data_IF_974057880406
#
_entry.id   IF_974057880406
#
_cell.length_a   1.000
_cell.length_b   1.000
_cell.length_c   1.000
_cell.angle_alpha   90.00
_cell.angle_beta   90.00
_cell.angle_gamma   90.00
#
_symmetry.space_group_name_H-M   'P 1'
#
loop_
_entity.id
_entity.type
_entity.pdbx_description
1 polymer ?
#
# COMPACT_ATOMS: atom_id res chain seq x y z
N UNK A 1 -52.95 23.36 34.05
CA UNK A 1 -51.18 23.42 33.51
C UNK A 1 -50.83 22.10 34.11
N UNK A 2 -51.84 20.97 34.38
CA UNK A 2 -50.98 19.48 34.64
C UNK A 2 -51.38 18.44 33.99
N UNK A 3 -52.19 18.71 32.69
CA UNK A 3 -52.28 17.44 31.36
C UNK A 3 -51.50 17.54 30.52
N UNK A 4 -50.53 18.60 30.39
CA UNK A 4 -49.75 18.79 29.45
C UNK A 4 -48.66 17.46 29.63
N UNK A 5 -48.06 17.77 30.77
CA UNK A 5 -47.24 16.63 30.88
C UNK A 5 -46.76 15.15 31.11
N UNK A 6 -47.89 14.83 31.07
CA UNK A 6 -48.80 12.90 31.44
C UNK A 6 -49.13 12.70 29.88
N UNK A 7 -49.34 13.49 29.05
CA UNK A 7 -49.54 13.44 27.41
C UNK A 7 -47.98 13.01 26.67
N UNK A 8 -47.20 13.88 27.22
CA UNK A 8 -45.76 14.12 26.78
C UNK A 8 -45.05 12.76 27.16
N UNK A 9 -44.65 12.52 28.67
CA UNK A 9 -44.36 11.60 29.03
C UNK A 9 -44.76 9.86 28.47
N UNK A 10 -46.72 9.90 27.83
CA UNK A 10 -47.16 8.91 27.27
C UNK A 10 -46.71 8.43 26.16
N UNK A 11 -46.48 9.99 25.51
CA UNK A 11 -46.03 9.58 24.13
C UNK A 11 -44.43 9.03 24.12
N UNK A 12 -43.72 9.61 24.43
CA UNK A 12 -42.24 9.01 24.78
C UNK A 12 -41.98 7.44 25.22
N UNK A 13 -42.64 6.98 26.08
CA UNK A 13 -42.93 5.72 26.42
C UNK A 13 -43.98 4.75 25.15
N UNK A 14 -44.53 5.43 24.66
CA UNK A 14 -45.20 4.75 23.64
C UNK A 14 -44.40 4.33 22.15
N UNK A 15 -43.28 5.86 22.12
CA UNK A 15 -42.20 5.42 21.06
C UNK A 15 -41.11 4.50 21.35
N UNK A 16 -40.90 5.05 22.59
CA UNK A 16 -39.90 3.41 23.20
C UNK A 16 -40.66 2.08 22.94
N UNK A 17 -42.18 1.91 23.46
CA UNK A 17 -42.34 0.67 23.26
C UNK A 17 -42.56 0.02 22.09
N UNK A 18 -42.74 0.85 20.99
CA UNK A 18 -43.08 0.46 19.78
C UNK A 18 -41.50 0.53 19.25
N UNK A 19 -40.29 1.37 19.47
CA UNK A 19 -39.37 0.92 19.11
C UNK A 19 -38.69 -0.67 19.45
N UNK A 20 -38.93 -1.22 20.93
CA UNK A 20 -39.01 -2.35 21.23
C UNK A 20 -39.82 -3.53 20.45
N UNK A 21 -40.81 -3.22 20.52
CA UNK A 21 -41.56 -4.05 19.44
C UNK A 21 -41.09 -3.87 18.17
N UNK A 22 -40.25 -3.31 17.35
CA UNK A 22 -40.13 -3.02 16.19
C UNK A 22 -38.82 -3.80 16.22
N UNK A 23 -37.92 -3.68 17.12
CA UNK A 23 -36.62 -4.49 17.89
C UNK A 23 -36.69 -5.94 17.77
N UNK A 24 -37.56 -6.05 18.44
CA UNK A 24 -37.57 -8.12 18.76
C UNK A 24 -38.48 -8.17 17.28
N UNK A 25 -39.10 -7.34 16.74
CA UNK A 25 -39.91 -8.61 15.17
C UNK A 25 -38.24 -8.14 14.23
N UNK A 26 -37.64 -7.17 14.43
CA UNK A 26 -36.50 -7.46 13.87
C UNK A 26 -35.58 -8.31 14.18
N UNK A 27 -35.17 -8.64 15.31
CA UNK A 27 -34.32 -9.88 15.70
C UNK A 27 -35.05 -11.23 15.26
N UNK A 28 -36.27 -11.03 15.11
CA UNK A 28 -37.00 -12.32 14.59
C UNK A 28 -37.07 -12.63 13.23
N UNK A 29 -36.91 -11.69 12.42
CA UNK A 29 -36.45 -12.00 11.06
C UNK A 29 -35.25 -11.36 9.75
N UNK A 30 -34.22 -10.98 10.96
CA UNK A 30 -33.15 -9.86 10.05
C UNK A 30 -31.66 -10.51 10.02
N UNK A 31 -31.50 -11.50 9.88
CA UNK A 31 -29.92 -11.85 10.39
C UNK A 31 -29.26 -12.18 8.97
N UNK A 32 -29.88 -12.65 7.67
CA UNK A 32 -29.33 -12.11 6.33
C UNK A 32 -29.67 -10.74 5.87
N UNK A 33 -30.25 -9.98 5.68
CA UNK A 33 -30.20 -8.79 5.42
C UNK A 33 -29.57 -7.65 6.11
N UNK A 34 -29.04 -7.64 7.59
CA UNK A 34 -28.27 -7.04 8.23
C UNK A 34 -27.10 -7.60 8.02
N UNK A 35 -26.87 -9.26 8.06
CA UNK A 35 -25.49 -9.07 7.46
C UNK A 35 -24.95 -9.13 5.62
N UNK A 36 -26.04 -9.16 4.91
CA UNK A 36 -25.93 -8.71 3.69
C UNK A 36 -24.82 -6.97 4.00
N UNK A 37 -26.29 -6.33 4.61
CA UNK A 37 -25.87 -5.01 4.63
C UNK A 37 -24.45 -4.03 5.46
N UNK A 38 -24.15 -5.55 6.73
CA UNK A 38 -22.80 -5.17 7.41
C UNK A 38 -21.64 -5.74 6.31
N UNK A 39 -22.05 -6.86 5.68
CA UNK A 39 -20.62 -7.35 4.73
C UNK A 39 -20.99 -6.33 3.96
N UNK A 40 -21.99 -5.69 2.77
CA UNK A 40 -21.55 -4.73 2.03
C UNK A 40 -21.06 -3.40 2.81
N UNK A 41 -21.05 -3.10 3.72
CA UNK A 41 -20.51 -1.69 4.36
C UNK A 41 -18.94 -2.47 4.93
N UNK A 42 -18.77 -3.33 4.90
CA UNK A 42 -17.20 -4.07 5.32
C UNK A 42 -16.45 -4.30 3.81
N UNK A 43 -17.02 -4.58 3.27
CA UNK A 43 -16.73 -4.37 1.78
C UNK A 43 -16.36 -2.90 1.21
N UNK A 44 -17.18 -1.91 1.49
CA UNK A 44 -17.04 -0.28 0.86
C UNK A 44 -15.70 0.28 1.69
N UNK A 45 -15.25 -0.18 2.81
CA UNK A 45 -14.19 0.41 3.52
C UNK A 45 -12.53 -0.39 3.52
N UNK A 46 -12.15 -0.99 2.60
CA UNK A 46 -11.04 -1.80 2.14
C UNK A 46 -10.36 -0.70 1.28
N UNK A 47 -9.53 0.03 2.07
CA UNK A 47 -8.36 1.35 1.82
C UNK A 47 -6.98 0.69 1.12
N UNK A 48 -6.61 1.56 0.10
CA UNK A 48 -5.82 1.07 -1.28
C UNK A 48 -4.04 0.93 -0.53
N UNK A 49 -3.64 -0.41 -1.03
CA UNK A 49 -2.37 -0.76 -1.01
C UNK A 49 -2.03 -0.40 -2.43
N UNK A 50 -0.40 -1.07 -2.43
CA UNK A 50 0.23 -1.16 -3.66
C UNK A 50 -0.06 -1.31 -5.03
N UNK A 51 -1.30 -0.76 -5.94
CA UNK A 51 -1.99 -1.27 -6.94
C UNK A 51 -1.86 -0.73 -8.37
N UNK A 52 -1.76 -1.32 -9.66
CA UNK A 52 -2.75 -0.74 -10.65
C UNK A 52 -4.09 -0.89 -11.05
N UNK A 53 -4.70 0.01 -11.29
CA UNK A 53 -6.27 0.48 -11.29
C UNK A 53 -6.44 0.48 -12.81
N UNK A 54 -5.20 -0.07 -13.76
CA UNK A 54 -5.66 -0.03 -15.14
C UNK A 54 -5.42 -1.15 -15.53
N UNK A 55 -5.84 -2.16 -16.52
CA UNK A 55 -5.73 -3.26 -17.15
C UNK A 55 -5.05 -2.94 -18.42
N UNK A 56 -4.16 -3.52 -19.03
CA UNK A 56 -3.03 -3.70 -19.48
C UNK A 56 -3.60 -4.16 -21.04
N UNK A 57 -5.19 -4.46 -21.03
CA UNK A 57 -5.93 -4.55 -22.17
C UNK A 57 -6.56 -3.14 -22.62
N UNK A 58 -6.90 -1.89 -21.29
CA UNK A 58 -7.45 -1.26 -21.50
C UNK A 58 -6.78 -0.25 -22.48
N UNK A 59 -7.43 0.79 -23.02
CA UNK A 59 -6.66 1.67 -23.87
C UNK A 59 -6.33 2.72 -23.26
N UNK A 60 -6.08 2.52 -21.99
CA UNK A 60 -5.22 3.54 -20.94
C UNK A 60 -3.95 3.25 -20.43
N UNK A 61 -3.73 2.25 -21.01
CA UNK A 61 -1.93 1.48 -21.10
C UNK A 61 -1.63 2.08 -21.77
N UNK A 62 -2.30 1.28 -23.20
CA UNK A 62 -1.54 1.97 -24.49
C UNK A 62 -1.21 3.14 -24.80
N UNK A 63 -2.25 4.02 -24.08
CA UNK A 63 -2.41 5.40 -23.79
C UNK A 63 -0.81 5.86 -23.03
N UNK A 64 -0.86 5.21 -22.39
CA UNK A 64 0.84 5.24 -21.49
C UNK A 64 2.06 5.46 -22.36
N UNK A 65 1.76 3.82 -23.23
CA UNK A 65 2.88 3.84 -23.98
C UNK A 65 3.07 5.00 -24.88
N UNK A 66 1.99 5.34 -25.20
CA UNK A 66 2.02 6.33 -26.33
C UNK A 66 2.45 7.61 -25.90
N UNK A 67 1.96 8.11 -24.70
CA UNK A 67 2.63 9.52 -23.81
C UNK A 67 4.12 9.50 -23.68
N UNK A 68 4.22 10.77 -23.16
CA UNK A 68 5.54 11.70 -22.32
C UNK A 68 5.22 11.51 -20.91
N UNK A 69 5.65 10.87 -20.52
CA UNK A 69 6.08 10.75 -18.50
C UNK A 69 6.59 12.17 -18.02
N UNK A 70 6.03 12.84 -17.65
CA UNK A 70 6.17 13.94 -16.57
C UNK A 70 6.79 13.43 -15.11
N UNK A 71 7.97 14.05 -15.04
CA UNK A 71 8.41 13.51 -13.94
C UNK A 71 8.46 14.86 -12.77
N UNK A 72 7.74 15.02 -11.75
CA UNK A 72 8.13 15.83 -10.56
C UNK A 72 9.15 16.18 -10.25
N UNK A 73 10.12 17.47 -10.36
CA UNK A 73 11.20 17.40 -9.42
C UNK A 73 10.90 18.43 -8.55
N UNK A 74 11.43 18.39 -7.18
CA UNK A 74 11.32 18.64 -5.53
C UNK A 74 11.85 20.19 -5.88
N UNK A 75 13.28 20.55 -6.97
CA UNK A 75 13.93 21.60 -6.09
C UNK A 75 14.93 21.56 -5.12
N UNK A 76 14.64 20.16 -4.50
CA UNK A 76 15.89 19.42 -4.05
C UNK A 76 17.44 19.10 -4.36
N UNK A 77 18.25 19.61 -5.02
CA UNK A 77 19.22 18.95 -5.21
C UNK A 77 19.59 17.51 -5.39
N UNK A 78 19.89 17.09 -3.98
CA UNK A 78 20.29 15.72 -3.87
C UNK A 78 18.83 14.89 -4.61
N UNK A 79 17.61 15.05 -3.91
CA UNK A 79 16.37 14.62 -3.96
C UNK A 79 16.15 14.04 -5.23
N UNK A 80 16.32 15.52 -6.48
CA UNK A 80 16.58 15.57 -7.89
C UNK A 80 17.21 14.73 -8.75
N UNK A 81 18.44 14.43 -7.81
CA UNK A 81 19.67 14.05 -8.48
C UNK A 81 19.33 12.50 -8.47
N UNK A 82 18.79 11.90 -7.67
CA UNK A 82 18.38 10.54 -7.22
C UNK A 82 17.05 10.09 -7.88
N UNK A 83 16.33 10.89 -8.31
CA UNK A 83 15.21 10.50 -9.03
C UNK A 83 15.46 10.54 -10.26
N UNK A 84 16.24 11.45 -10.85
CA UNK A 84 17.03 11.61 -12.29
C UNK A 84 17.49 10.46 -12.75
N UNK A 85 18.67 10.05 -11.36
CA UNK A 85 19.91 8.87 -11.89
C UNK A 85 18.56 7.97 -11.98
N UNK A 86 18.31 7.11 -11.51
CA UNK A 86 17.20 5.98 -10.96
C UNK A 86 16.15 6.04 -12.34
N UNK A 87 15.45 6.74 -12.65
CA UNK A 87 15.17 6.59 -13.98
C UNK A 87 15.82 6.74 -14.80
N UNK A 88 16.46 7.67 -15.56
CA UNK A 88 17.72 7.51 -16.24
C UNK A 88 18.12 6.27 -16.31
N UNK A 89 18.47 5.40 -15.26
CA UNK A 89 19.01 3.54 -15.62
C UNK A 89 17.97 3.08 -15.80
N UNK A 90 16.65 3.12 -15.08
CA UNK A 90 15.92 1.73 -14.74
C UNK A 90 14.59 2.33 -15.79
N UNK A 91 14.18 3.56 -16.33
CA UNK A 91 12.84 3.62 -16.93
C UNK A 91 13.04 3.61 -18.49
N UNK A 92 12.09 2.48 -19.45
CA UNK A 92 12.10 2.08 -20.73
C UNK A 92 10.91 2.19 -20.90
N UNK A 93 10.07 2.70 -20.77
CA UNK A 93 8.48 2.42 -21.16
C UNK A 93 7.68 3.59 -22.14
N UNK A 94 8.15 5.25 -22.06
CA UNK A 94 7.82 6.07 -22.06
C UNK A 94 9.00 7.34 -22.25
N UNK A 95 9.16 8.07 -23.27
CA UNK A 95 10.09 9.34 -23.06
C UNK A 95 9.56 10.19 -21.28
N UNK A 96 10.64 10.66 -20.91
CA UNK A 96 10.86 11.25 -19.83
C UNK A 96 10.47 12.56 -19.78
N UNK A 97 9.93 13.54 -19.24
CA UNK A 97 10.17 14.82 -19.09
C UNK A 97 10.06 14.94 -17.26
N UNK A 98 11.23 15.88 -17.09
CA UNK A 98 11.14 16.27 -15.80
C UNK A 98 10.68 18.12 -15.93
N UNK A 99 10.04 18.14 -14.72
CA UNK A 99 9.27 19.85 -14.78
C UNK A 99 9.33 19.86 -13.29
N UNK A 100 9.38 21.43 -12.99
CA UNK A 100 8.72 21.84 -11.19
C UNK A 100 7.85 21.01 -10.74
N UNK A 101 7.90 20.83 -9.56
CA UNK A 101 6.78 20.51 -8.83
C UNK A 101 5.39 21.35 -9.21
N UNK A 102 6.08 22.88 -8.32
CA UNK A 102 5.03 23.98 -8.88
C UNK A 102 4.20 23.89 -10.06
N UNK A 103 4.71 23.53 -11.59
CA UNK A 103 4.04 23.56 -12.31
C UNK A 103 3.74 22.05 -13.10
N UNK A 104 3.79 21.27 -12.40
CA UNK A 104 2.27 19.85 -12.48
C UNK A 104 1.16 19.97 -12.92
N UNK A 105 0.48 21.23 -12.15
CA UNK A 105 -0.73 21.03 -12.52
C UNK A 105 -1.56 21.67 -13.60
N UNK A 106 -0.71 22.13 -13.80
CA UNK A 106 -1.08 22.43 -15.62
C UNK A 106 -1.06 22.00 -16.44
N UNK A 107 -0.37 20.85 -16.17
CA UNK A 107 -0.66 19.25 -17.22
C UNK A 107 -1.63 18.77 -16.77
N UNK A 108 -2.47 19.01 -15.53
CA UNK A 108 -3.16 17.97 -15.61
C UNK A 108 -4.58 18.15 -16.24
N UNK A 109 -4.89 19.22 -16.06
CA UNK A 109 -6.49 19.27 -17.10
C UNK A 109 -6.47 19.11 -18.57
N UNK A 110 -5.67 19.28 -19.46
CA UNK A 110 -5.14 19.33 -20.76
C UNK A 110 -4.38 17.84 -21.22
N UNK A 111 -3.69 17.14 -20.18
CA UNK A 111 -2.86 16.08 -20.62
C UNK A 111 -2.92 14.87 -21.77
N UNK A 112 -2.59 15.12 -22.78
CA UNK A 112 -2.13 13.25 -23.20
C UNK A 112 -0.69 13.19 -22.76
N UNK A 113 -0.43 13.35 -21.49
CA UNK A 113 0.86 12.75 -21.13
C UNK A 113 0.43 12.26 -19.46
N UNK A 114 1.27 11.39 -19.24
CA UNK A 114 1.03 10.70 -18.36
C UNK A 114 2.30 11.32 -17.16
N UNK A 115 1.62 11.08 -15.59
CA UNK A 115 2.42 11.95 -14.49
C UNK A 115 2.62 10.81 -13.26
N UNK A 116 4.36 10.91 -13.19
CA UNK A 116 4.65 10.52 -11.72
C UNK A 116 4.46 11.29 -10.93
N UNK A 117 3.86 10.88 -9.70
CA UNK A 117 3.62 12.02 -8.49
C UNK A 117 4.09 11.51 -7.43
N UNK A 118 4.94 11.90 -6.92
CA UNK A 118 5.75 11.98 -5.73
C UNK A 118 4.50 12.56 -4.38
N UNK A 119 4.50 12.14 -3.29
CA UNK A 119 3.88 12.64 -2.13
C UNK A 119 2.92 12.99 -2.61
N UNK A 120 1.89 13.64 -0.92
CA UNK A 120 0.81 14.22 -1.00
C UNK A 120 0.91 15.75 -1.33
N UNK A 121 0.66 15.77 -2.65
CA UNK A 121 0.57 17.62 -2.65
C UNK A 121 -0.69 17.67 -2.49
N UNK A 122 -0.71 18.88 -1.59
CA UNK A 122 -1.32 19.91 -0.95
C UNK A 122 -2.26 20.62 -1.60
N UNK A 123 -3.10 19.93 -2.40
CA UNK A 123 -4.15 20.28 -3.16
C UNK A 123 -5.28 19.89 -2.44
N UNK A 124 -5.00 20.33 -1.48
CA UNK A 124 -6.30 20.84 0.13
C UNK A 124 -6.63 19.25 0.73
N UNK A 125 -7.72 18.97 1.39
CA UNK A 125 -7.89 17.98 2.36
C UNK A 125 -7.77 16.67 1.51
N UNK A 126 -6.66 16.02 0.84
CA UNK A 126 -6.86 14.79 0.45
C UNK A 126 -5.27 14.78 -0.30
N UNK A 127 -4.60 13.71 0.56
CA UNK A 127 -3.08 13.29 0.28
C UNK A 127 -3.10 11.60 0.14
N UNK A 128 -2.87 11.56 -1.24
CA UNK A 128 -2.59 10.18 -1.91
C UNK A 128 -1.31 9.69 -0.70
N UNK A 129 -1.24 8.92 0.11
CA UNK A 129 -0.07 8.04 1.18
C UNK A 129 0.65 7.49 -0.03
N UNK A 130 0.74 7.48 -1.51
CA UNK A 130 1.93 7.26 -2.17
C UNK A 130 2.29 7.38 -3.42
N UNK A 131 3.46 7.14 -3.91
CA UNK A 131 4.10 7.50 -5.13
C UNK A 131 3.36 6.41 -6.47
N UNK A 132 2.56 7.40 -7.36
CA UNK A 132 1.71 7.02 -8.08
C UNK A 132 2.19 7.23 -9.60
N UNK A 133 1.94 6.68 -10.47
CA UNK A 133 1.57 6.88 -11.58
C UNK A 133 0.56 7.11 -12.49
N UNK A 134 0.03 8.26 -12.70
CA UNK A 134 -1.07 8.70 -13.58
C UNK A 134 -0.89 8.14 -14.71
N UNK A 135 -2.16 7.97 -15.35
CA UNK A 135 -2.86 7.51 -16.97
C UNK A 135 -2.42 8.72 -17.71
N UNK A 136 -2.45 9.33 -19.29
CA UNK A 136 -2.78 10.09 -19.70
C UNK A 136 -4.03 11.07 -19.57
N UNK A 137 -4.72 11.79 -18.88
CA UNK A 137 -6.39 12.88 -19.20
C UNK A 137 -6.31 13.59 -18.08
N UNK A 138 -7.50 13.78 -18.07
CA UNK A 138 -7.91 14.38 -16.85
C UNK A 138 -7.85 13.23 -15.32
N UNK A 139 -6.52 13.40 -14.67
CA UNK A 139 -6.31 13.12 -13.73
C UNK A 139 -6.71 13.86 -12.60
N UNK A 140 -8.00 12.68 -11.99
CA UNK A 140 -8.40 13.37 -10.16
C UNK A 140 -8.03 12.42 -9.39
N UNK A 141 -6.82 12.98 -8.60
CA UNK A 141 -6.00 12.53 -7.56
C UNK A 141 -7.01 12.03 -6.28
N UNK A 142 -8.63 12.41 -6.51
CA UNK A 142 -8.94 11.30 -5.47
C UNK A 142 -9.24 10.28 -5.36
N UNK A 143 -9.23 9.67 -7.06
CA UNK A 143 -10.23 9.34 -7.69
C UNK A 143 -8.88 7.64 -8.15
N UNK A 144 -8.50 6.83 -7.65
CA UNK A 144 -7.24 6.01 -7.68
C UNK A 144 -7.64 5.16 -8.90
N UNK A 145 -9.04 5.67 -9.79
CA UNK A 145 -9.16 4.96 -10.92
C UNK A 145 -8.19 5.15 -11.71
N UNK A 146 -7.63 6.08 -12.32
CA UNK A 146 -6.60 6.19 -13.38
C UNK A 146 -5.02 6.52 -12.84
N UNK A 147 -5.11 5.42 -12.20
CA UNK A 147 -3.30 5.56 -11.38
C UNK A 147 -2.79 3.57 -11.72
N UNK A 148 -2.04 3.72 -12.86
CA UNK A 148 -1.62 2.62 -13.60
C UNK A 148 -0.45 2.12 -12.27
N UNK A 149 0.29 2.66 -11.68
CA UNK A 149 1.26 1.99 -10.72
C UNK A 149 1.03 2.60 -9.27
N UNK A 150 1.33 2.42 -8.29
CA UNK A 150 1.35 2.95 -7.23
C UNK A 150 2.23 2.21 -6.01
N UNK A 151 3.16 2.52 -5.01
CA UNK A 151 3.90 2.47 -4.06
C UNK A 151 3.30 2.95 -2.69
N UNK A 152 3.07 2.87 -1.91
CA UNK A 152 2.68 3.16 -1.01
C UNK A 152 3.79 3.89 0.14
N UNK A 153 3.92 5.11 1.20
CA UNK A 153 4.47 5.64 1.60
C UNK A 153 4.03 5.50 3.01
N UNK A 154 4.97 5.42 3.76
CA UNK A 154 4.67 5.96 5.43
C UNK A 154 3.95 6.61 5.77
N UNK A 155 3.37 7.89 4.84
CA UNK A 155 2.48 9.05 5.10
C UNK A 155 1.25 9.12 5.62
N UNK A 156 0.80 9.72 6.99
CA UNK A 156 -0.44 9.41 7.38
C UNK A 156 -1.92 10.91 6.33
N UNK A 157 -3.06 10.10 6.59
CA UNK A 157 -3.79 11.21 5.64
C UNK A 157 -4.04 12.30 6.47
N UNK A 158 -3.58 12.88 8.02
CA UNK A 158 -4.48 13.57 9.11
C UNK A 158 -3.29 14.61 9.85
N UNK A 159 -2.31 14.07 9.37
CA UNK A 159 -1.03 15.12 9.57
C UNK A 159 -0.99 15.01 11.62
N UNK A 160 -1.61 13.65 11.52
CA UNK A 160 -1.33 13.31 12.83
C UNK A 160 0.03 12.87 13.97
N UNK A 161 0.46 13.84 14.32
CA UNK A 161 2.02 13.58 15.05
C UNK A 161 1.47 12.21 15.47
N UNK A 162 0.97 11.76 15.84
CA UNK A 162 1.35 10.47 16.66
C UNK A 162 1.52 9.26 16.11
N UNK A 163 1.67 9.25 14.71
CA UNK A 163 2.39 8.57 13.67
C UNK A 163 3.61 9.11 13.40
N UNK A 164 4.76 8.33 13.60
CA UNK A 164 5.70 8.40 12.92
C UNK A 164 5.79 8.62 11.33
N UNK A 165 5.77 9.67 10.60
CA UNK A 165 5.18 9.49 9.42
C UNK A 165 5.81 10.25 8.29
N UNK A 166 6.09 9.79 7.31
CA UNK A 166 7.45 10.27 6.12
C UNK A 166 6.37 11.07 5.31
N UNK A 167 6.20 12.13 5.42
CA UNK A 167 4.87 12.75 5.18
C UNK A 167 6.10 13.83 4.03
N UNK A 168 7.39 14.19 4.11
CA UNK A 168 7.84 15.19 3.22
C UNK A 168 9.03 14.15 2.38
N UNK A 169 9.78 15.09 1.48
CA UNK A 169 10.69 14.80 0.45
C UNK A 169 11.62 14.60 1.25
N UNK A 170 12.17 15.23 2.34
CA UNK A 170 13.29 15.15 2.68
C UNK A 170 13.77 13.71 3.73
N UNK A 171 12.23 13.56 4.44
CA UNK A 171 11.71 12.22 5.47
C UNK A 171 11.96 10.87 4.24
N UNK A 172 11.85 10.99 3.43
CA UNK A 172 11.39 9.81 1.94
C UNK A 172 13.32 9.64 1.09
N UNK A 173 13.71 10.85 1.27
CA UNK A 173 15.11 11.17 0.73
C UNK A 173 15.72 9.84 0.19
N UNK A 174 16.36 9.23 1.42
CA UNK A 174 17.09 8.39 1.90
C UNK A 174 16.52 6.80 1.39
N UNK A 175 15.49 6.66 0.76
CA UNK A 175 14.96 5.27 0.07
C UNK A 175 14.00 5.57 -1.25
N UNK A 176 14.07 6.52 -2.08
CA UNK A 176 13.30 7.52 -2.53
C UNK A 176 13.52 6.62 -4.29
N UNK A 177 14.68 6.01 -4.14
CA UNK A 177 15.35 5.43 -5.48
C UNK A 177 14.54 3.97 -5.45
N UNK A 178 14.57 3.25 -4.10
CA UNK A 178 13.64 2.44 -3.90
C UNK A 178 12.14 2.28 -4.36
N UNK A 179 11.88 3.24 -3.51
CA UNK A 179 9.99 3.72 -4.46
C UNK A 179 10.24 3.65 -5.86
N UNK A 180 10.91 4.28 -6.58
CA UNK A 180 10.85 4.52 -8.05
C UNK A 180 11.35 3.24 -8.36
N UNK A 181 12.08 2.38 -7.83
CA UNK A 181 12.57 0.85 -8.68
C UNK A 181 11.37 0.40 -8.64
N UNK A 182 10.36 -0.30 -7.50
CA UNK A 182 9.70 -0.73 -6.70
C UNK A 182 8.38 0.11 -8.09
N UNK A 183 7.91 1.01 -8.28
CA UNK A 183 6.87 1.72 -9.44
C UNK A 183 7.09 1.31 -10.91
N UNK A 184 8.68 0.77 -11.24
CA UNK A 184 9.23 0.28 -12.32
C UNK A 184 8.16 -1.35 -12.52
N UNK A 185 9.32 -1.79 -11.56
CA UNK A 185 9.14 -3.43 -11.28
C UNK A 185 6.92 -3.49 -11.38
N UNK A 186 6.11 -2.70 -10.85
CA UNK A 186 4.73 -3.08 -11.09
C UNK A 186 4.52 -2.81 -12.45
N UNK A 187 5.09 -1.89 -13.51
CA UNK A 187 5.06 -1.73 -14.50
C UNK A 187 5.17 -2.85 -15.69
N UNK A 188 6.61 -3.11 -15.38
CA UNK A 188 7.47 -4.28 -15.91
C UNK A 188 6.41 -6.02 -15.72
N UNK A 189 6.22 -5.78 -14.55
CA UNK A 189 5.03 -7.29 -14.29
C UNK A 189 4.08 -6.91 -14.77
N UNK A 190 3.37 -5.60 -15.03
CA UNK A 190 1.77 -5.74 -15.68
C UNK A 190 2.17 -5.99 -17.24
N UNK A 191 3.08 -5.55 -17.86
CA UNK A 191 3.71 -6.11 -19.42
C UNK A 191 3.91 -7.56 -19.24
N UNK A 192 4.48 -7.51 -18.91
CA UNK A 192 5.26 -9.09 -18.97
C UNK A 192 3.80 -10.36 -18.45
N UNK A 193 3.27 -10.15 -17.79
CA UNK A 193 1.93 -11.00 -17.24
C UNK A 193 0.77 -10.42 -17.86
N UNK A 194 0.94 -9.69 -19.03
CA UNK A 194 -0.39 -8.80 -19.48
C UNK A 194 -1.68 -8.84 -18.00
N UNK A 195 -1.23 -7.93 -17.24
CA UNK A 195 -1.99 -8.51 -15.74
C UNK A 195 -3.24 -7.56 -16.57
N UNK A 196 -4.19 -8.23 -16.00
CA UNK A 196 -5.59 -7.40 -15.89
C UNK A 196 -6.00 -7.18 -15.00
N UNK A 197 -6.11 -5.89 -14.10
CA UNK A 197 -7.13 -6.21 -12.71
C UNK A 197 -8.25 -5.81 -12.75
N UNK A 198 -8.76 -7.22 -12.38
CA UNK A 198 -10.76 -7.20 -12.39
C UNK A 198 -10.80 -5.87 -11.22
N UNK A 199 -10.53 -4.99 -11.92
CA UNK A 199 -11.14 -2.99 -10.90
C UNK A 199 -10.28 -3.07 -10.00
N UNK A 200 -10.40 -1.49 -9.61
CA UNK A 200 -9.64 -0.95 -8.38
C UNK A 200 -10.23 -1.47 -7.45
N UNK A 201 -10.11 -2.91 -7.07
CA UNK A 201 -10.56 -4.14 -6.02
C UNK A 201 -9.89 -4.82 -5.35
N UNK A 202 -9.49 -5.22 -4.02
CA UNK A 202 -8.84 -6.22 -2.98
C UNK A 202 -8.14 -6.97 -3.95
N UNK A 203 -9.47 -7.73 -4.42
CA UNK A 203 -9.60 -9.06 -5.21
C UNK A 203 -8.14 -8.82 -6.02
N UNK A 204 -8.16 -8.01 -6.93
CA UNK A 204 -7.30 -7.67 -8.00
C UNK A 204 -5.81 -7.50 -7.15
N UNK A 205 -5.56 -7.14 -6.13
CA UNK A 205 -4.51 -6.90 -5.70
C UNK A 205 -3.48 -7.61 -4.74
N UNK A 206 -4.43 -8.38 -4.43
CA UNK A 206 -4.58 -9.85 -3.54
C UNK A 206 -4.20 -10.41 -4.90
N UNK A 207 -4.58 -11.19 -5.98
CA UNK A 207 -4.08 -11.82 -7.52
C UNK A 207 -2.42 -11.15 -7.80
N UNK A 208 -2.52 -9.87 -7.95
CA UNK A 208 -1.07 -9.48 -8.37
C UNK A 208 -0.09 -9.87 -7.20
N UNK A 209 -0.08 -9.57 -6.10
CA UNK A 209 0.90 -10.00 -4.72
C UNK A 209 0.90 -11.68 -4.67
N UNK A 210 0.40 -11.91 -5.01
CA UNK A 210 0.17 -13.69 -5.34
C UNK A 210 1.08 -14.24 -6.36
N UNK A 211 0.71 -13.82 -7.48
CA UNK A 211 1.60 -13.73 -8.84
C UNK A 211 2.99 -13.06 -8.68
N UNK A 212 3.19 -12.20 -7.97
CA UNK A 212 4.84 -11.35 -7.89
C UNK A 212 5.30 -12.27 -7.18
N UNK A 213 4.70 -12.27 -5.80
CA UNK A 213 5.45 -13.52 -5.03
C UNK A 213 5.95 -14.53 -5.91
N UNK A 214 5.06 -15.13 -6.38
CA UNK A 214 5.24 -16.55 -6.58
C UNK A 214 6.03 -16.35 -8.34
N UNK A 215 6.20 -15.40 -8.67
CA UNK A 215 7.20 -15.22 -10.04
C UNK A 215 8.86 -15.10 -9.30
N UNK A 216 8.56 -14.50 -8.20
CA UNK A 216 9.91 -13.82 -7.38
C UNK A 216 10.39 -15.19 -6.75
N UNK A 217 9.55 -16.38 -6.34
CA UNK A 217 9.87 -17.27 -5.32
C UNK A 217 11.21 -18.33 -6.33
N UNK A 218 10.77 -17.98 -7.71
CA UNK A 218 11.22 -19.15 -8.48
C UNK A 218 12.62 -18.43 -8.67
N UNK A 219 13.21 -17.53 -8.51
CA UNK A 219 14.19 -16.31 -8.98
C UNK A 219 15.74 -16.90 -8.33
N UNK A 220 15.36 -17.49 -7.51
CA UNK A 220 16.40 -18.52 -6.85
C UNK A 220 17.33 -17.53 -5.53
N UNK A 221 16.44 -16.94 -4.96
CA UNK A 221 17.12 -16.02 -4.07
C UNK A 221 17.76 -16.75 -2.73
N UNK A 222 18.98 -16.60 -2.46
CA UNK A 222 19.34 -17.27 -1.64
C UNK A 222 19.30 -16.22 -0.09
N UNK A 223 17.65 -16.03 0.39
CA UNK A 223 16.95 -15.31 1.76
C UNK A 223 18.28 -15.65 3.13
N UNK A 224 18.86 -16.53 3.08
CA UNK A 224 19.39 -17.43 4.36
C UNK A 224 21.06 -16.45 4.42
N UNK A 225 21.33 -15.70 3.08
CA UNK A 225 22.71 -15.56 3.66
C UNK A 225 22.58 -13.87 4.38
N UNK A 226 21.74 -13.03 3.59
CA UNK A 226 21.82 -11.65 4.56
C UNK A 226 20.81 -11.74 5.48
N UNK A 227 20.73 -10.56 6.30
CA UNK A 227 20.03 -9.85 7.45
C UNK A 227 19.03 -8.80 7.16
N UNK A 228 17.95 -9.41 7.49
CA UNK A 228 16.62 -8.40 7.07
C UNK A 228 17.03 -7.17 8.21
N UNK A 229 17.20 -6.31 7.89
CA UNK A 229 16.80 -5.07 8.53
C UNK A 229 15.33 -3.93 8.78
N UNK A 230 14.99 -4.16 10.05
CA UNK A 230 13.61 -3.53 10.23
C UNK A 230 14.32 -2.29 11.15
N UNK A 231 13.50 -1.31 11.08
CA UNK A 231 12.89 0.27 11.42
C UNK A 231 12.32 -0.90 13.00
N UNK A 232 12.76 -0.22 14.17
CA UNK A 232 12.21 -0.29 15.27
C UNK A 232 10.76 0.16 15.26
N UNK A 233 10.33 1.42 14.89
CA UNK A 233 9.16 2.07 14.70
C UNK A 233 8.34 1.09 14.04
N UNK A 234 8.66 0.00 13.31
CA UNK A 234 8.08 -1.14 12.82
C UNK A 234 6.91 -1.54 13.64
N UNK A 235 7.87 -1.92 14.86
CA UNK A 235 6.92 -2.57 15.79
C UNK A 235 6.17 -2.19 17.30
N UNK A 236 5.37 -2.66 17.34
CA UNK A 236 3.84 -2.20 18.45
C UNK A 236 3.73 -2.86 19.17
N UNK A 237 2.94 -2.43 20.00
CA UNK A 237 2.57 -3.02 21.60
C UNK A 237 2.02 -4.58 21.13
N UNK A 238 1.48 -4.90 19.92
CA UNK A 238 1.17 -6.34 19.13
C UNK A 238 2.21 -6.81 18.64
N UNK A 239 3.37 -6.53 18.30
CA UNK A 239 4.68 -7.15 17.04
C UNK A 239 5.28 -6.67 17.78
N UNK A 240 6.22 -7.52 18.60
CA UNK A 240 6.93 -6.77 19.47
C UNK A 240 8.60 -8.22 18.27
N UNK A 241 9.95 -8.02 18.79
CA UNK A 241 10.88 -8.67 18.04
C UNK A 241 11.29 -9.98 18.22
N UNK A 242 10.49 -10.39 19.80
CA UNK A 242 10.20 -12.03 20.36
C UNK A 242 9.29 -12.51 19.34
N UNK A 243 7.79 -11.85 18.82
CA UNK A 243 7.20 -12.45 18.15
C UNK A 243 7.25 -12.48 17.20
N UNK A 244 8.30 -11.67 16.25
CA UNK A 244 8.64 -11.83 14.99
C UNK A 244 9.27 -12.56 14.62
N UNK A 245 10.10 -12.94 16.10
CA UNK A 245 11.46 -14.08 15.52
C UNK A 245 10.74 -15.85 16.00
N UNK A 246 9.87 -15.55 15.97
CA UNK A 246 9.15 -16.84 16.15
C UNK A 246 8.25 -17.22 14.44
N UNK A 247 8.19 -15.77 13.60
CA UNK A 247 7.94 -16.19 12.38
C UNK A 247 8.72 -16.09 11.42
N UNK A 248 9.93 -15.92 12.08
CA UNK A 248 10.50 -15.07 11.06
C UNK A 248 12.14 -15.79 11.15
N UNK A 249 12.27 -17.02 10.98
CA UNK A 249 13.77 -18.14 11.00
C UNK A 249 15.27 -17.43 10.88
N UNK A 250 14.74 -16.47 9.51
CA UNK A 250 16.15 -15.89 9.39
C UNK A 250 16.78 -14.85 10.23
N UNK A 251 18.45 -14.27 10.08
CA UNK A 251 18.87 -13.14 10.93
C UNK A 251 18.19 -11.93 10.33
N UNK A 252 17.75 -11.23 11.41
CA UNK A 252 17.09 -10.03 11.36
C UNK A 252 17.77 -8.86 12.13
N UNK A 253 17.95 -8.08 12.21
CA UNK A 253 18.45 -6.54 13.09
C UNK A 253 17.38 -5.96 13.05
N UNK A 254 16.95 -5.33 14.24
CA UNK A 254 16.07 -4.34 14.85
C UNK A 254 17.33 -3.23 14.76
N UNK A 255 16.83 -1.75 13.88
CA UNK A 255 17.57 -0.86 13.69
C UNK A 255 16.91 0.30 14.38
N UNK A 256 17.47 1.12 15.11
CA UNK A 256 16.80 2.82 15.01
C UNK A 256 16.50 3.25 13.81
N UNK A 257 15.73 4.64 13.50
CA UNK A 257 15.59 5.23 12.24
C UNK A 257 16.73 5.58 11.52
N UNK A 258 17.56 6.26 12.48
CA UNK A 258 18.88 7.10 12.02
C UNK A 258 20.01 6.16 11.50
N UNK A 259 19.68 4.60 11.98
CA UNK A 259 20.90 3.75 11.34
C UNK A 259 20.52 3.18 10.04
N UNK A 260 19.03 2.89 10.44
CA UNK A 260 18.07 2.57 9.19
C UNK A 260 18.78 3.14 7.79
N UNK A 261 18.22 4.43 8.09
CA UNK A 261 18.84 5.63 7.30
C UNK A 261 19.87 5.70 6.51
N UNK A 262 21.41 5.48 7.37
CA UNK A 262 22.34 5.19 7.09
C UNK A 262 22.39 4.05 6.35
N UNK A 263 22.24 2.82 6.74
CA UNK A 263 22.37 1.61 6.44
C UNK A 263 22.10 1.75 4.83
N UNK A 264 20.76 2.13 4.57
CA UNK A 264 20.22 2.04 3.31
C UNK A 264 20.56 3.24 2.13
N UNK A 265 21.24 4.68 2.67
CA UNK A 265 22.08 5.54 1.94
C UNK A 265 23.29 4.63 1.80
N UNK A 266 23.90 3.96 2.14
CA UNK A 266 25.32 3.06 1.62
C UNK A 266 24.89 2.11 1.14
N UNK A 267 24.28 1.73 0.18
CA UNK A 267 23.48 0.33 -0.36
C UNK A 267 24.62 -0.94 0.19
N UNK A 268 24.30 -0.96 1.47
CA UNK A 268 24.98 -2.34 1.88
C UNK A 268 24.18 -3.86 1.60
N UNK A 269 25.01 -4.14 0.74
CA UNK A 269 24.67 -5.52 -0.08
C UNK A 269 24.53 -6.26 1.15
N UNK A 270 24.78 -6.42 2.01
CA UNK A 270 24.45 -7.34 2.75
C UNK A 270 23.31 -7.24 3.95
N UNK A 271 22.57 -7.01 3.23
CA UNK A 271 21.41 -6.03 3.89
C UNK A 271 19.99 -6.67 2.86
N UNK A 272 18.73 -6.82 3.54
CA UNK A 272 17.58 -6.92 3.07
C UNK A 272 16.70 -5.78 3.73
N UNK A 273 15.99 -5.02 3.03
CA UNK A 273 15.63 -3.85 3.31
C UNK A 273 13.85 -4.39 3.93
N UNK A 274 13.21 -4.23 4.68
CA UNK A 274 11.80 -3.99 5.52
C UNK A 274 11.35 -3.15 4.90
N UNK A 275 10.43 -2.59 3.79
CA UNK A 275 9.90 -1.79 3.96
C UNK A 275 8.56 -1.45 4.78
N UNK A 276 7.84 -0.63 5.10
CA UNK A 276 6.49 -0.55 5.92
C UNK A 276 5.61 0.85 5.40
N UNK A 277 4.06 0.75 4.59
CA UNK A 277 3.83 1.79 4.61
C UNK A 277 2.42 2.38 5.49
N UNK A 278 2.10 3.21 6.37
CA UNK A 278 1.13 3.41 7.32
C UNK A 278 -0.74 3.28 6.49
N UNK A 279 -0.94 2.46 5.58
CA UNK A 279 -2.27 2.65 4.69
C UNK A 279 -3.21 1.63 5.82
N UNK A 280 -4.16 1.67 5.85
CA UNK A 280 -5.19 1.01 6.71
C UNK A 280 -5.04 -0.46 6.69
N UNK A 281 -4.32 -0.95 5.54
CA UNK A 281 -3.68 -2.31 5.71
C UNK A 281 -2.55 -3.11 5.57
N UNK A 282 -1.75 -1.81 6.00
CA UNK A 282 -0.09 -1.73 5.70
C UNK A 282 0.58 -2.73 4.72
N UNK A 283 1.01 -2.12 4.07
CA UNK A 283 1.89 -3.20 3.29
C UNK A 283 3.13 -3.07 3.62
N UNK A 284 3.74 -4.46 3.68
CA UNK A 284 4.89 -4.76 4.13
C UNK A 284 5.82 -5.24 2.51
N UNK A 285 7.13 -4.79 2.49
CA UNK A 285 7.98 -5.12 1.16
C UNK A 285 9.10 -5.30 1.58
N UNK A 286 9.61 -6.40 1.32
CA UNK A 286 11.31 -6.70 1.31
C UNK A 286 12.28 -6.47 0.13
N UNK A 287 12.97 -5.57 0.32
CA UNK A 287 13.78 -5.45 -0.70
C UNK A 287 15.28 -5.72 -1.19
N UNK A 288 15.72 -5.99 -1.86
CA UNK A 288 17.29 -6.73 -1.84
C UNK A 288 18.21 -5.06 -2.56
N UNK A 289 18.96 -4.79 -1.50
CA UNK A 289 20.06 -3.47 -2.14
C UNK A 289 20.87 -3.95 -3.05
N UNK A 290 21.36 -5.23 -2.73
CA UNK A 290 22.57 -5.61 -4.35
C UNK A 290 22.15 -5.74 -5.44
N UNK A 291 20.75 -6.47 -5.49
CA UNK A 291 20.20 -6.83 -7.21
C UNK A 291 19.59 -5.88 -6.85
N UNK A 292 18.88 -4.70 -6.79
CA UNK A 292 18.23 -3.55 -6.48
C UNK A 292 16.28 -4.01 -6.96
N UNK A 293 16.07 -5.10 -6.56
CA UNK A 293 14.89 -5.56 -6.77
C UNK A 293 13.80 -6.07 -5.28
N UNK A 294 12.35 -5.88 -5.25
CA UNK A 294 11.72 -6.40 -4.39
C UNK A 294 11.42 -7.79 -4.28
N UNK A 295 12.01 -8.31 -3.41
CA UNK A 295 11.88 -9.70 -2.95
C UNK A 295 10.43 -9.97 -2.31
N UNK A 296 9.60 -9.61 -1.53
CA UNK A 296 8.60 -10.08 -1.24
C UNK A 296 6.99 -8.79 -0.95
N UNK A 297 6.02 -9.10 -1.17
CA UNK A 297 5.07 -7.83 -0.85
C UNK A 297 4.12 -8.87 -0.03
N UNK A 298 3.45 -8.05 1.16
CA UNK A 298 2.10 -8.86 1.85
C UNK A 298 1.34 -7.32 1.87
N UNK A 299 0.01 -7.57 1.53
CA UNK A 299 -0.88 -6.56 1.75
C UNK A 299 -1.70 -6.46 3.18
N UNK A 300 -1.36 -6.97 3.98
CA UNK A 300 -2.76 -7.55 4.64
C UNK A 300 -1.97 -7.41 6.32
N UNK A 301 -0.65 -6.75 6.57
CA UNK A 301 0.44 -7.04 7.86
C UNK A 301 -0.64 -6.70 8.94
N UNK A 302 -1.19 -5.42 9.01
CA UNK A 302 -1.76 -4.78 10.23
C UNK A 302 -3.42 -5.39 10.19
N UNK A 303 -4.03 -5.34 8.76
CA UNK A 303 -5.58 -5.33 8.74
C UNK A 303 -6.45 -6.40 9.87
N UNK A 304 -5.83 -6.95 11.16
CA UNK A 304 -6.75 -7.94 12.00
C UNK A 304 -6.10 -7.67 13.26
N UNK A 305 -6.69 -6.61 13.93
CA UNK A 305 -6.56 -6.39 15.56
C UNK A 305 -8.11 -6.62 16.33
N UNK A 306 -9.52 -7.11 15.50
CA UNK A 306 -10.81 -7.34 15.82
C UNK A 306 -11.17 -8.31 15.61
N UNK A 307 -10.34 -9.43 15.03
CA UNK A 307 -11.48 -11.15 14.72
C UNK A 307 -11.48 -11.47 16.22
N UNK A 308 -12.39 -11.87 16.42
CA UNK A 308 -12.69 -12.38 17.81
C UNK A 308 -11.47 -13.40 18.44
N UNK A 309 -11.14 -13.70 19.30
CA UNK A 309 -10.19 -15.03 19.89
C UNK A 309 -9.88 -16.19 18.75
N UNK A 310 -11.23 -16.93 18.80
CA UNK A 310 -11.12 -17.98 17.98
C UNK A 310 -10.08 -18.14 16.96
N UNK A 311 -10.11 -16.57 15.86
CA UNK A 311 -10.04 -16.71 14.80
C UNK A 311 -8.19 -16.38 14.43
N UNK A 312 -8.11 -15.69 15.65
CA UNK A 312 -6.60 -15.12 16.29
C UNK A 312 -5.53 -16.20 15.93
N UNK A 313 -5.70 -17.47 16.09
CA UNK A 313 -4.84 -18.17 15.70
C UNK A 313 -4.67 -18.57 13.91
N UNK A 314 -5.32 -18.11 13.51
CA UNK A 314 -4.75 -18.68 11.98
C UNK A 314 -4.61 -17.57 10.94
N UNK A 315 -4.46 -16.64 11.27
CA UNK A 315 -4.83 -16.31 10.34
C UNK A 315 -3.09 -15.26 9.88
N UNK A 316 -2.41 -14.89 11.00
CA UNK A 316 -1.17 -14.43 11.06
C UNK A 316 -0.05 -15.70 10.75
N UNK A 317 -0.63 -16.66 10.91
CA UNK A 317 0.29 -17.94 10.94
C UNK A 317 0.54 -18.56 9.68
N UNK A 318 -0.94 -18.46 9.23
CA UNK A 318 -0.91 -18.81 7.19
C UNK A 318 -0.14 -18.52 6.87
N UNK A 319 -0.16 -16.20 6.71
CA UNK A 319 0.89 -15.90 5.95
C UNK A 319 2.14 -16.08 5.93
N UNK A 320 2.37 -16.23 7.39
CA UNK A 320 4.01 -16.50 7.92
C UNK A 320 4.33 -17.97 7.53
N UNK A 321 3.56 -18.43 7.46
CA UNK A 321 3.53 -20.11 7.18
C UNK A 321 3.53 -20.45 5.54
N UNK A 322 3.04 -19.61 4.52
CA UNK A 322 3.01 -19.60 3.94
C UNK A 322 4.26 -19.00 2.65
N UNK A 323 4.72 -17.64 3.42
CA UNK A 323 5.86 -17.14 3.39
C UNK A 323 7.24 -17.98 3.80
N UNK A 324 6.96 -18.90 4.81
CA UNK A 324 8.06 -19.99 4.94
C UNK A 324 7.86 -21.59 4.11
N UNK A 325 6.56 -21.39 3.96
CA UNK A 325 6.45 -23.00 2.54
C UNK A 325 6.92 -22.35 1.14
N UNK A 326 6.77 -21.07 0.65
CA UNK A 326 7.75 -20.69 -0.83
C UNK A 326 9.10 -20.61 -0.13
N UNK A 327 9.55 -20.01 1.21
CA UNK A 327 10.52 -20.48 1.35
C UNK A 327 12.01 -21.61 1.16
N UNK A 328 10.86 -22.93 1.48
CA UNK A 328 11.23 -24.07 1.67
C UNK A 328 11.05 -24.27 0.56
N UNK A 329 10.09 -24.72 -0.48
CA UNK A 329 10.24 -25.25 -1.72
C UNK A 329 10.96 -24.44 -2.73
N UNK A 330 11.51 -23.16 -2.35
CA UNK A 330 12.54 -22.60 -2.92
C UNK A 330 13.89 -23.32 -2.59
N UNK A 331 14.20 -23.92 -1.59
CA UNK A 331 14.98 -24.25 -0.99
C UNK A 331 14.66 -26.29 -1.62
N UNK A 332 13.91 -26.60 -1.52
CA UNK A 332 13.60 -28.26 -1.79
C UNK A 332 13.80 -28.40 -3.36
N UNK A 333 13.84 -27.31 -4.39
CA UNK A 333 13.76 -27.50 -5.58
C UNK A 333 15.22 -27.03 -6.52
N UNK A 334 15.87 -27.28 -5.43
CA UNK A 334 17.46 -26.48 -5.69
C UNK A 334 18.53 -27.78 -5.14
N UNK A 335 17.87 -28.78 -4.83
CA UNK A 335 19.16 -29.61 -4.08
C UNK A 335 18.14 -31.05 -4.58
#
# INVERSE_FOLDING_TARGET
>A
MLTINYLTIFIENLHVTIYLILINKLFKMKNLGLMMVITIILFVNKGFSQYTFTSYKHSYFEKFLSSETLVPITGIQNIDSIIKETLDRDWKFTKLKFVPINEIEQFSKNGNVSIINLLPIQFGNFGNSSLCLYVPGNFNITRMTNVISSVPIKCGFSGDKKYNTECSFEQIGYKIDILFVQLIEVIKFMKEEKYIPLGAHITGVNKYVNLYNKKIAKSNLDIKLKTLLINENFFNNKMDSVIFKKYYSYKFKVVTENEYQKIISSDNENYFVMLQSNIPNSVISVFDLQINKTLFIDLNFQKNPFTSSAKLRKLNLKQVKKLDAQIEKIASDNN
#
